data_IF_844365391098
#
_entry.id   IF_844365391098
#
_cell.length_a   1.000
_cell.length_b   1.000
_cell.length_c   1.000
_cell.angle_alpha   90.00
_cell.angle_beta   90.00
_cell.angle_gamma   90.00
#
_symmetry.space_group_name_H-M   'P 1'
#
loop_
_entity.id
_entity.type
_entity.pdbx_description
1 polymer ?
#
# COMPACT_ATOMS: atom_id res chain seq x y z
N UNK A 1 -0.22 -1.79 -24.96
CA UNK A 1 -1.34 -1.86 -23.94
C UNK A 1 -2.36 -1.16 -24.69
N UNK A 2 -3.57 -1.40 -24.64
CA UNK A 2 -4.51 0.08 -25.25
C UNK A 2 -4.79 1.14 -24.53
N UNK A 3 -5.00 2.61 -24.43
CA UNK A 3 -5.19 3.27 -23.72
C UNK A 3 -6.23 3.26 -22.55
N UNK A 4 -7.37 2.09 -22.63
CA UNK A 4 -8.94 1.78 -22.25
C UNK A 4 -8.66 0.78 -21.00
N UNK A 5 -7.39 0.03 -21.19
CA UNK A 5 -6.76 -0.58 -20.09
C UNK A 5 -6.34 -0.29 -18.83
N UNK A 6 -5.37 0.76 -19.59
CA UNK A 6 -4.66 1.66 -19.00
C UNK A 6 -5.63 2.49 -17.88
N UNK A 7 -6.44 2.99 -18.03
CA UNK A 7 -7.67 4.38 -17.63
C UNK A 7 -8.67 3.22 -16.44
N UNK A 8 -9.03 2.34 -17.15
CA UNK A 8 -9.71 1.06 -16.14
C UNK A 8 -8.94 0.77 -15.08
N UNK A 9 -7.77 0.25 -14.58
CA UNK A 9 -6.60 -0.06 -13.95
C UNK A 9 -6.29 1.21 -12.94
N UNK A 10 -6.26 2.68 -13.59
CA UNK A 10 -6.13 3.77 -13.14
C UNK A 10 -7.43 4.19 -12.11
N UNK A 11 -8.66 3.65 -12.61
CA UNK A 11 -9.76 3.92 -12.30
C UNK A 11 -10.09 2.83 -10.43
N UNK A 12 -9.66 1.56 -10.97
CA UNK A 12 -9.69 0.60 -10.11
C UNK A 12 -8.64 1.14 -9.00
N UNK A 13 -7.53 1.37 -9.23
CA UNK A 13 -6.62 1.70 -7.75
C UNK A 13 -7.34 2.70 -7.19
N UNK A 14 -7.76 4.11 -7.90
CA UNK A 14 -8.75 5.03 -7.63
C UNK A 14 -9.85 4.61 -6.35
N UNK A 15 -10.58 3.59 -6.39
CA UNK A 15 -11.57 3.55 -5.97
C UNK A 15 -11.32 2.51 -4.84
N UNK A 16 -10.20 1.54 -5.32
CA UNK A 16 -9.50 0.59 -4.10
C UNK A 16 -9.04 0.82 -2.84
N UNK A 17 -8.00 2.35 -3.81
CA UNK A 17 -7.23 2.93 -2.55
C UNK A 17 -8.12 4.53 -1.65
N UNK A 18 -9.39 4.46 -1.98
CA UNK A 18 -9.98 5.73 -1.59
C UNK A 18 -9.20 6.86 -1.76
N UNK A 19 -9.01 7.09 -2.85
CA UNK A 19 -8.00 8.57 -3.22
C UNK A 19 -9.19 9.87 -3.53
N UNK A 20 -10.09 9.50 -3.91
CA UNK A 20 -11.25 10.33 -3.47
C UNK A 20 -11.26 10.95 -2.21
N UNK A 21 -11.85 10.12 -1.08
CA UNK A 21 -11.99 10.23 0.23
C UNK A 21 -10.61 11.42 1.35
N UNK A 22 -9.04 11.00 0.59
CA UNK A 22 -8.36 11.26 0.95
C UNK A 22 -8.08 12.64 0.23
N UNK A 23 -8.19 13.01 -1.18
CA UNK A 23 -8.18 14.30 -1.64
C UNK A 23 -9.77 15.05 -0.87
N UNK A 24 -10.45 14.58 -0.25
CA UNK A 24 -11.82 15.76 -0.05
C UNK A 24 -11.63 16.04 1.03
N UNK A 25 -10.77 15.22 2.05
CA UNK A 25 -10.32 15.39 3.38
C UNK A 25 -9.02 16.76 3.02
N UNK A 26 -7.93 16.34 2.13
CA UNK A 26 -7.01 17.46 1.64
C UNK A 26 -7.73 18.73 1.31
N UNK A 27 -8.85 18.86 0.55
CA UNK A 27 -9.39 19.76 -0.01
C UNK A 27 -10.01 21.05 1.32
N UNK A 28 -10.82 20.13 2.42
CA UNK A 28 -11.49 20.51 3.52
C UNK A 28 -10.44 21.54 4.32
N UNK A 29 -9.13 20.02 4.58
CA UNK A 29 -8.32 20.91 5.20
C UNK A 29 -7.27 22.21 4.78
N UNK A 30 -7.75 22.47 3.42
CA UNK A 30 -7.13 23.71 3.10
C UNK A 30 -5.49 23.57 2.28
N UNK A 31 -5.43 22.22 2.19
CA UNK A 31 -4.11 21.42 2.00
C UNK A 31 -3.44 21.72 0.17
N UNK A 32 -2.76 22.13 -0.38
CA UNK A 32 -2.60 22.04 -1.63
C UNK A 32 -2.56 20.84 -2.36
N UNK A 33 -4.01 20.60 -3.28
CA UNK A 33 -4.33 19.40 -3.96
C UNK A 33 -2.97 18.41 -4.84
N UNK A 34 -1.89 19.58 -4.87
CA UNK A 34 -0.90 18.68 -5.62
C UNK A 34 0.23 18.69 -4.53
N UNK A 35 0.23 18.53 -3.32
CA UNK A 35 1.30 18.53 -2.28
C UNK A 35 0.59 17.14 -1.08
N UNK A 36 -0.16 16.18 -1.52
CA UNK A 36 -0.59 15.14 -1.06
C UNK A 36 0.15 14.06 -1.01
N UNK A 37 0.74 13.43 -0.08
CA UNK A 37 1.44 12.29 0.34
C UNK A 37 0.79 11.43 0.87
N UNK A 38 0.81 10.12 0.07
CA UNK A 38 0.11 8.55 0.12
C UNK A 38 1.53 7.77 0.80
N UNK A 39 1.28 7.26 2.05
CA UNK A 39 2.30 6.17 2.56
C UNK A 39 1.88 4.83 2.13
N UNK A 40 2.76 4.19 0.71
CA UNK A 40 2.40 3.12 0.55
C UNK A 40 3.00 1.96 1.09
N UNK A 41 3.83 2.23 1.95
CA UNK A 41 3.95 1.02 2.64
C UNK A 41 3.69 -0.21 3.27
N UNK A 42 2.41 0.09 4.11
CA UNK A 42 1.42 -0.68 4.61
C UNK A 42 0.94 -1.53 3.25
N UNK A 43 0.55 -0.88 2.13
CA UNK A 43 -0.15 -1.52 0.87
C UNK A 43 0.95 -2.90 0.39
N UNK A 44 2.29 -1.97 0.29
CA UNK A 44 3.07 -3.30 0.05
C UNK A 44 3.74 -4.12 1.06
N UNK A 45 3.67 -4.34 2.09
CA UNK A 45 4.07 -5.42 3.45
C UNK A 45 2.87 -6.16 3.05
N UNK A 46 1.31 -5.62 3.07
CA UNK A 46 0.08 -6.47 2.61
C UNK A 46 0.40 -7.47 1.66
N UNK A 47 0.69 -6.91 1.01
CA UNK A 47 0.83 -7.67 -1.17
C UNK A 47 1.93 -8.54 -0.78
N UNK A 48 3.25 -8.50 -0.56
CA UNK A 48 4.24 -9.37 -0.46
C UNK A 48 3.84 -9.98 0.68
N UNK A 49 3.26 -9.84 2.12
CA UNK A 49 2.84 -11.05 3.05
C UNK A 49 2.26 -11.92 2.92
N UNK A 50 1.14 -11.72 1.55
CA UNK A 50 -0.30 -12.67 0.95
C UNK A 50 0.93 -13.41 -0.46
N UNK A 51 1.80 -12.93 -0.81
CA UNK A 51 2.41 -13.54 -1.77
C UNK A 51 3.58 -14.80 -0.80
N UNK A 52 4.07 -13.87 0.21
CA UNK A 52 5.15 -15.10 0.95
C UNK A 52 4.61 -15.91 1.71
N UNK A 53 3.25 -16.30 2.35
CA UNK A 53 2.08 -17.16 2.85
C UNK A 53 2.04 -17.90 1.92
N UNK A 54 1.33 -17.83 0.63
CA UNK A 54 1.04 -18.62 -0.14
C UNK A 54 2.46 -19.32 -0.80
N UNK A 55 3.51 -19.18 -0.83
CA UNK A 55 4.98 -19.70 -1.43
C UNK A 55 5.37 -20.35 -0.46
N UNK A 56 5.11 -19.97 1.35
CA UNK A 56 5.79 -20.90 2.16
C UNK A 56 4.42 -22.08 2.30
N UNK A 57 3.38 -21.58 2.09
CA UNK A 57 2.17 -22.92 2.18
C UNK A 57 2.41 -23.68 0.89
N UNK A 58 3.06 -23.72 0.16
CA UNK A 58 3.42 -24.56 -1.12
C UNK A 58 4.51 -25.12 -1.10
N UNK A 59 5.71 -24.72 0.50
CA UNK A 59 6.69 -25.67 0.13
C UNK A 59 8.05 -24.92 -0.52
N UNK A 60 7.72 -23.76 -0.71
CA UNK A 60 8.99 -22.98 -1.44
C UNK A 60 9.16 -22.10 -0.59
N UNK A 61 11.00 -22.78 -0.48
CA UNK A 61 11.93 -21.94 1.00
C UNK A 61 12.48 -20.83 -0.21
N UNK A 62 12.36 -19.79 0.83
CA UNK A 62 13.19 -18.52 0.75
C UNK A 62 14.86 -18.82 1.03
N UNK A 63 15.16 -18.91 0.08
CA UNK A 63 16.86 -19.43 0.26
C UNK A 63 17.96 -17.68 -0.23
N UNK A 64 19.12 -17.84 0.83
CA UNK A 64 19.65 -16.30 0.89
C UNK A 64 20.48 -16.11 1.65
N UNK A 65 21.55 -15.06 1.92
CA UNK A 65 22.05 -14.92 3.00
C UNK A 65 21.23 -14.10 4.28
N UNK A 66 20.10 -13.50 3.38
CA UNK A 66 19.22 -12.41 4.41
C UNK A 66 18.03 -13.02 4.66
N UNK A 67 17.76 -14.45 4.00
CA UNK A 67 16.21 -14.96 3.76
C UNK A 67 16.01 -14.92 5.04
N UNK A 68 16.25 -15.42 6.25
CA UNK A 68 15.81 -15.22 7.24
C UNK A 68 15.51 -13.95 7.95
N UNK A 69 15.99 -12.95 7.76
CA UNK A 69 15.73 -11.36 8.17
C UNK A 69 14.21 -11.21 7.49
N UNK A 70 14.29 -11.71 6.26
CA UNK A 70 12.90 -10.78 5.36
C UNK A 70 11.80 -11.65 5.71
N UNK A 71 12.46 -13.16 5.73
CA UNK A 71 10.99 -14.02 6.29
C UNK A 71 10.32 -13.37 7.22
N UNK A 72 10.73 -12.81 8.79
CA UNK A 72 9.80 -12.76 9.66
C UNK A 72 9.09 -11.89 9.30
N UNK A 73 9.87 -10.01 8.92
CA UNK A 73 8.93 -9.32 8.61
C UNK A 73 7.67 -9.23 7.84
N UNK A 74 8.36 -10.61 6.64
CA UNK A 74 7.44 -10.49 5.15
C UNK A 74 6.38 -11.81 5.77
N UNK A 75 6.22 -12.46 6.62
CA UNK A 75 5.74 -13.55 6.82
C UNK A 75 4.86 -13.59 8.48
N UNK A 76 4.89 -12.59 9.38
CA UNK A 76 4.64 -12.31 9.89
C UNK A 76 3.91 -11.00 9.57
N UNK A 77 2.55 -10.94 9.75
CA UNK A 77 1.76 -9.48 8.65
C UNK A 77 1.84 -8.61 10.40
N UNK A 78 2.17 -7.54 9.42
CA UNK A 78 2.27 -6.23 10.69
C UNK A 78 0.58 -6.00 9.97
N UNK A 79 -0.41 -5.98 11.40
CA UNK A 79 -1.39 -6.06 11.50
C UNK A 79 -1.90 -4.02 11.49
N UNK A 80 -2.38 -4.05 9.79
CA UNK A 80 -2.28 -2.76 9.09
C UNK A 80 -4.04 -2.71 8.99
N UNK A 81 -4.36 -2.09 10.04
CA UNK A 81 -6.03 -1.91 10.19
C UNK A 81 -6.30 -0.74 8.86
N UNK A 82 -6.89 -1.68 7.76
CA UNK A 82 -7.30 -0.92 6.19
C UNK A 82 -8.68 -0.46 6.97
N UNK A 83 -8.99 -0.56 7.51
CA UNK A 83 -10.32 0.02 7.74
C UNK A 83 -10.24 1.44 7.78
N UNK A 84 -9.74 2.04 8.54
CA UNK A 84 -9.51 3.35 9.01
C UNK A 84 -7.99 4.12 7.55
N UNK A 85 -8.54 5.69 7.41
CA UNK A 85 -7.17 6.38 7.11
C UNK A 85 -6.51 7.64 7.90
N UNK A 86 -5.75 7.11 8.12
CA UNK A 86 -4.47 8.35 9.21
C UNK A 86 -4.39 9.21 8.70
N UNK A 87 -4.53 10.35 9.01
CA UNK A 87 -4.56 11.78 8.62
C UNK A 87 -3.16 12.65 9.29
N UNK A 88 -1.81 12.67 9.02
CA UNK A 88 -1.04 12.82 9.70
C UNK A 88 -0.63 14.57 9.09
N UNK A 89 -0.77 15.88 9.61
CA UNK A 89 -0.28 17.23 8.86
C UNK A 89 1.76 17.06 9.21
N UNK A 90 2.18 17.10 8.00
CA UNK A 90 3.87 17.17 8.13
C UNK A 90 4.13 18.88 7.51
N UNK A 91 4.55 19.11 8.33
CA UNK A 91 5.56 20.53 8.21
C UNK A 91 7.06 20.18 7.64
N UNK A 92 7.07 20.42 6.55
CA UNK A 92 8.19 20.60 5.76
C UNK A 92 8.63 22.17 5.83
N UNK A 93 9.42 22.29 5.98
CA UNK A 93 10.37 23.76 6.18
C UNK A 93 11.50 23.62 5.21
#
# INVERSE_FOLDING_TARGET
>A
MKDKDKLKLLNQIKNELGFDLITAYAKEGRYPTKQIYVNLIPIYISAVCKVFKVLSDQGIEFIGFDANAYKEPFTNELEVDFSSINYTPIRIF
#
